data_IF_047476524180
#
_entry.id   IF_047476524180
#
_cell.length_a   1.000
_cell.length_b   1.000
_cell.length_c   1.000
_cell.angle_alpha   90.00
_cell.angle_beta   90.00
_cell.angle_gamma   90.00
#
_symmetry.space_group_name_H-M   'P 1'
#
loop_
_entity.id
_entity.type
_entity.pdbx_description
1 polymer ?
#
# COMPACT_ATOMS: atom_id res chain seq x y z
N UNK A 1 21.56 19.91 -27.33
CA UNK A 1 20.52 19.97 -26.47
C UNK A 1 20.55 20.47 -25.21
N UNK A 2 20.98 21.74 -24.42
CA UNK A 2 21.35 22.26 -23.32
C UNK A 2 20.20 23.66 -22.64
N UNK A 3 19.25 23.37 -23.08
CA UNK A 3 18.48 24.52 -23.21
C UNK A 3 17.69 24.40 -22.23
N UNK A 4 17.28 24.72 -20.66
CA UNK A 4 16.61 24.14 -19.71
C UNK A 4 15.86 25.35 -20.04
N UNK A 5 14.34 24.68 -20.55
CA UNK A 5 13.14 25.34 -21.36
C UNK A 5 12.57 25.05 -19.74
N UNK A 6 12.37 26.81 -19.19
CA UNK A 6 11.06 27.00 -18.36
C UNK A 6 10.13 27.36 -18.68
N UNK A 7 8.61 26.39 -18.55
CA UNK A 7 7.41 26.57 -18.89
C UNK A 7 6.55 26.73 -17.77
N UNK A 8 6.11 27.66 -17.23
CA UNK A 8 4.79 28.00 -16.03
C UNK A 8 3.90 26.88 -16.66
N UNK A 9 3.49 26.43 -15.28
CA UNK A 9 2.80 25.52 -14.98
C UNK A 9 1.01 26.27 -15.33
N UNK A 10 0.43 25.51 -15.66
CA UNK A 10 -1.46 25.92 -15.76
C UNK A 10 -2.25 25.86 -14.13
N UNK A 11 -2.68 26.28 -14.20
CA UNK A 11 -3.91 26.24 -12.60
C UNK A 11 -3.61 25.33 -11.95
N UNK A 12 -4.41 24.25 -12.66
CA UNK A 12 -4.79 22.45 -12.47
C UNK A 12 -3.18 21.74 -12.06
N UNK A 13 -2.06 22.23 -12.68
CA UNK A 13 -0.73 21.77 -12.42
C UNK A 13 -0.10 22.51 -11.23
N UNK A 14 -0.30 23.88 -10.76
CA UNK A 14 0.16 24.25 -9.77
C UNK A 14 -0.31 23.80 -8.53
N UNK A 15 -1.30 23.66 -8.57
CA UNK A 15 -2.52 22.78 -7.61
C UNK A 15 -2.02 21.59 -6.77
N UNK A 16 -1.79 20.99 -8.15
CA UNK A 16 -1.13 19.13 -8.00
C UNK A 16 -0.06 19.62 -7.18
N UNK A 17 0.81 20.73 -7.69
CA UNK A 17 2.17 20.84 -7.31
C UNK A 17 2.53 21.23 -6.20
N UNK A 18 1.59 22.08 -5.72
CA UNK A 18 1.18 22.44 -4.01
C UNK A 18 0.91 20.96 -3.13
N UNK A 19 0.02 20.52 -3.75
CA UNK A 19 -0.49 19.39 -2.80
C UNK A 19 0.67 18.18 -2.57
N UNK A 20 0.66 17.83 -3.88
CA UNK A 20 2.14 16.89 -4.10
C UNK A 20 3.43 17.48 -2.81
N UNK A 21 3.43 18.80 -2.76
CA UNK A 21 4.75 19.19 -2.08
C UNK A 21 4.76 19.02 -0.10
N UNK A 22 3.21 19.26 -0.13
CA UNK A 22 2.72 18.76 1.09
C UNK A 22 2.54 17.67 1.47
N UNK A 23 2.27 16.91 0.76
CA UNK A 23 2.17 15.99 0.99
C UNK A 23 3.44 14.44 1.39
N UNK A 24 4.61 15.24 0.29
CA UNK A 24 5.95 15.01 0.68
C UNK A 24 6.28 15.33 2.42
N UNK A 25 6.54 16.46 2.36
CA UNK A 25 7.15 16.93 3.71
C UNK A 25 6.51 16.27 4.69
N UNK A 26 4.98 16.18 4.97
CA UNK A 26 4.68 15.48 5.43
C UNK A 26 4.78 13.79 5.55
N UNK A 27 4.83 13.32 4.91
CA UNK A 27 5.28 11.78 4.79
C UNK A 27 7.03 11.61 5.27
N UNK A 28 7.60 12.39 4.89
CA UNK A 28 8.67 12.81 5.65
C UNK A 28 9.09 13.13 6.80
N UNK A 29 8.33 13.80 7.33
CA UNK A 29 8.17 14.39 8.56
C UNK A 29 7.76 13.02 9.85
N UNK A 30 6.88 12.57 9.20
CA UNK A 30 6.18 11.42 9.97
C UNK A 30 7.03 9.91 9.98
N UNK A 31 7.94 9.74 8.79
CA UNK A 31 9.01 8.60 9.04
C UNK A 31 9.95 9.69 10.21
N UNK A 32 10.43 10.29 10.08
CA UNK A 32 11.75 11.26 10.37
C UNK A 32 10.86 11.21 12.01
N UNK A 33 10.31 11.23 12.70
CA UNK A 33 9.58 11.22 14.07
C UNK A 33 9.27 9.93 14.19
N UNK A 34 9.07 8.73 13.45
CA UNK A 34 9.14 7.35 14.33
C UNK A 34 10.62 7.17 14.06
N UNK A 35 11.75 7.54 12.93
CA UNK A 35 13.22 6.98 13.00
C UNK A 35 14.15 7.77 14.36
N UNK A 36 13.67 8.96 14.87
CA UNK A 36 13.72 9.71 15.63
C UNK A 36 13.25 8.97 17.06
N UNK A 37 12.00 8.16 17.17
CA UNK A 37 11.44 7.38 18.66
C UNK A 37 12.25 6.34 18.84
N UNK A 38 12.68 5.59 17.47
CA UNK A 38 13.49 4.32 17.45
C UNK A 38 14.64 4.35 17.96
N UNK A 39 15.39 5.42 17.84
CA UNK A 39 16.87 5.73 18.07
C UNK A 39 16.65 5.96 19.42
N UNK A 40 15.56 6.66 19.64
CA UNK A 40 15.69 6.91 21.55
C UNK A 40 15.70 4.76 22.30
N UNK A 41 14.13 4.56 21.74
CA UNK A 41 14.73 3.43 22.59
C UNK A 41 15.57 2.93 21.90
N UNK A 42 16.62 2.17 21.41
CA UNK A 42 17.69 2.12 21.13
C UNK A 42 19.09 2.39 21.75
N UNK A 43 19.08 3.86 21.97
CA UNK A 43 19.47 4.08 22.85
C UNK A 43 19.70 3.84 24.30
N UNK A 44 18.60 3.50 24.95
CA UNK A 44 17.65 3.30 25.83
C UNK A 44 18.50 1.54 26.51
N UNK A 45 18.44 0.89 25.47
CA UNK A 45 18.72 -0.71 24.99
C UNK A 45 20.41 -0.88 25.66
N UNK A 46 21.06 0.04 24.94
CA UNK A 46 22.92 -0.11 25.07
C UNK A 46 23.56 0.08 26.26
N UNK A 47 22.73 1.01 27.14
CA UNK A 47 23.34 1.27 27.70
C UNK A 47 23.30 0.04 29.35
N UNK A 48 21.90 -1.32 29.27
CA UNK A 48 22.05 -2.38 30.35
C UNK A 48 22.68 -3.40 29.78
N UNK A 49 23.22 -3.87 28.84
CA UNK A 49 24.40 -4.80 28.62
C UNK A 49 24.89 -5.34 27.39
N UNK A 50 26.07 -5.19 27.02
CA UNK A 50 27.18 -5.17 26.31
C UNK A 50 27.46 -6.95 25.49
N UNK A 51 26.65 -7.39 26.69
CA UNK A 51 27.05 -8.82 26.40
C UNK A 51 25.64 -9.37 25.49
N UNK A 52 24.59 -8.57 25.42
CA UNK A 52 23.16 -8.78 25.29
C UNK A 52 22.45 -8.75 23.78
N UNK A 53 23.71 -9.39 23.00
CA UNK A 53 23.69 -9.24 21.38
C UNK A 53 22.94 -10.27 20.56
N UNK A 54 22.71 -11.07 21.43
CA UNK A 54 21.62 -12.18 21.07
C UNK A 54 19.73 -11.50 21.14
N UNK A 55 19.64 -11.85 19.67
CA UNK A 55 17.86 -11.19 20.06
C UNK A 55 17.24 -11.85 21.24
N UNK A 56 17.08 -10.55 21.93
CA UNK A 56 15.87 -10.98 22.99
C UNK A 56 14.59 -11.74 22.28
N UNK A 57 13.84 -12.65 22.95
CA UNK A 57 13.15 -12.46 22.71
C UNK A 57 12.34 -11.45 22.83
N UNK A 58 10.85 -11.10 21.89
CA UNK A 58 9.99 -9.92 21.88
C UNK A 58 8.85 -9.92 21.58
N UNK A 59 8.16 -9.30 22.05
CA UNK A 59 6.74 -9.35 22.31
C UNK A 59 5.88 -8.39 20.94
N UNK A 60 5.71 -9.02 19.73
CA UNK A 60 5.01 -8.07 18.80
C UNK A 60 3.35 -8.07 18.98
N UNK A 61 3.22 -6.48 18.77
CA UNK A 61 2.11 -5.80 18.79
C UNK A 61 1.61 -5.87 17.42
N UNK A 62 0.31 -5.95 16.59
CA UNK A 62 0.10 -5.29 15.49
C UNK A 62 -1.15 -4.57 15.29
N UNK A 63 -1.46 -3.10 15.34
CA UNK A 63 -2.14 -2.24 15.22
C UNK A 63 -2.49 -2.03 13.64
N UNK A 64 -3.55 -2.49 12.93
CA UNK A 64 -3.95 -1.90 11.39
C UNK A 64 -5.42 -1.42 11.29
N UNK A 65 -5.04 -0.55 10.38
CA UNK A 65 -6.73 -0.26 10.32
C UNK A 65 -7.73 -1.78 9.72
N UNK A 66 -8.91 -1.84 9.99
CA UNK A 66 -9.69 -2.89 9.71
C UNK A 66 -10.30 -2.79 8.03
N UNK A 67 -11.29 -3.57 7.96
CA UNK A 67 -11.63 -3.69 6.46
C UNK A 67 -13.03 -2.14 6.04
N UNK A 68 -12.43 -1.47 4.94
CA UNK A 68 -13.37 -0.51 4.80
C UNK A 68 -14.20 -0.18 3.47
N UNK A 69 -15.12 0.02 3.61
CA UNK A 69 -16.34 -0.21 2.63
C UNK A 69 -16.75 1.37 2.93
N UNK A 70 -16.71 2.73 1.85
CA UNK A 70 -17.65 3.91 1.75
C UNK A 70 -17.90 3.63 0.76
N UNK A 71 -19.28 5.12 0.66
CA UNK A 71 -19.61 5.36 -0.84
C UNK A 71 -18.84 5.88 -1.88
N UNK A 72 -17.12 5.75 -1.87
CA UNK A 72 -16.53 6.12 -2.54
C UNK A 72 -14.67 5.48 -2.21
N UNK A 73 -14.66 4.50 -2.60
CA UNK A 73 -13.31 3.76 -2.16
C UNK A 73 -12.37 3.79 -3.40
N UNK A 74 -10.95 4.63 -2.87
CA UNK A 74 -10.25 5.29 -4.09
C UNK A 74 -9.22 3.61 -3.72
N UNK A 75 -7.79 4.18 -4.30
CA UNK A 75 -6.52 3.32 -4.12
C UNK A 75 -5.93 3.47 -2.91
N UNK A 76 -6.07 4.13 -2.14
CA UNK A 76 -5.54 4.01 -0.46
C UNK A 76 -6.56 2.74 0.24
N UNK A 77 -8.29 2.95 0.21
CA UNK A 77 -8.93 1.85 0.62
C UNK A 77 -8.79 0.21 0.66
N UNK A 78 -8.05 0.18 -1.50
CA UNK A 78 -7.28 -0.98 -1.82
C UNK A 78 -6.05 -1.35 -1.12
N UNK A 79 -5.60 -0.65 -1.15
CA UNK A 79 -4.35 -1.12 -0.13
C UNK A 79 -4.37 -1.66 1.66
N UNK A 80 -5.66 -0.57 2.35
CA UNK A 80 -5.92 -1.22 3.56
C UNK A 80 -7.37 -2.66 3.42
N UNK A 81 -7.84 -2.76 2.48
CA UNK A 81 -8.35 -3.82 2.41
C UNK A 81 -7.45 -4.98 2.00
N UNK A 82 -6.26 -4.74 0.82
CA UNK A 82 -5.25 -5.96 0.33
C UNK A 82 -4.37 -6.41 2.19
N UNK A 83 -4.09 -5.18 3.02
CA UNK A 83 -3.71 -5.81 4.04
C UNK A 83 -4.45 -6.40 4.90
N UNK A 84 -6.09 -6.24 5.48
CA UNK A 84 -6.69 -6.95 5.62
C UNK A 84 -6.44 -8.54 4.63
N UNK A 85 -6.63 -8.69 3.78
CA UNK A 85 -6.94 -9.96 3.07
C UNK A 85 -5.48 -10.88 3.39
N UNK A 86 -4.37 -9.71 3.49
CA UNK A 86 -3.46 -10.30 3.68
C UNK A 86 -3.00 -10.59 5.53
N UNK A 87 -4.08 -10.47 5.83
CA UNK A 87 -3.78 -10.77 7.67
C UNK A 87 -4.62 -11.53 7.74
N UNK A 88 -5.88 -11.72 6.77
CA UNK A 88 -6.65 -13.08 7.38
C UNK A 88 -6.08 -14.53 6.02
N UNK A 89 -5.66 -14.01 5.58
CA UNK A 89 -4.73 -15.08 4.83
C UNK A 89 -3.38 -15.74 5.61
N UNK A 90 -2.74 -15.00 6.30
CA UNK A 90 -2.03 -15.57 7.41
C UNK A 90 -2.23 -16.05 8.49
N UNK A 91 -3.82 -15.32 8.85
CA UNK A 91 -4.44 -16.36 10.01
C UNK A 91 -5.05 -17.44 9.62
N UNK A 92 -5.57 -17.44 8.33
CA UNK A 92 -6.06 -18.90 7.87
C UNK A 92 -4.54 -19.97 7.82
N UNK A 93 -3.73 -19.97 7.35
CA UNK A 93 -2.61 -20.54 6.80
C UNK A 93 -2.05 -20.90 8.10
N UNK A 94 -1.45 -19.86 9.43
CA UNK A 94 -1.09 -20.04 11.03
C UNK A 94 -1.99 -21.01 11.46
N UNK A 95 -3.37 -20.45 11.59
CA UNK A 95 -4.24 -20.94 12.51
C UNK A 95 -4.53 -22.71 12.49
N UNK A 96 -5.02 -22.95 11.15
CA UNK A 96 -4.97 -24.17 10.23
C UNK A 96 -3.75 -25.76 10.53
N UNK A 97 -2.58 -24.45 9.85
CA UNK A 97 -1.58 -25.77 10.01
C UNK A 97 -0.92 -26.02 11.06
N UNK A 98 -1.02 -24.98 12.38
CA UNK A 98 -0.52 -25.20 13.42
C UNK A 98 -1.25 -25.96 14.22
N UNK A 99 -2.87 -25.86 14.43
CA UNK A 99 -3.52 -26.54 14.75
C UNK A 99 -3.43 -28.27 14.32
N UNK A 100 -3.62 -27.99 12.73
CA UNK A 100 -3.21 -29.56 12.26
C UNK A 100 -2.51 -29.91 12.43
N UNK A 101 -1.30 -29.73 12.33
CA UNK A 101 0.41 -30.11 13.08
C UNK A 101 0.18 -30.65 14.24
N UNK A 102 -0.40 -29.86 15.43
CA UNK A 102 -1.12 -30.20 16.87
C UNK A 102 -2.06 -31.60 16.78
N UNK A 103 -2.82 -31.52 16.06
CA UNK A 103 -3.45 -32.89 16.44
C UNK A 103 -3.14 -34.40 15.86
N UNK A 104 -2.08 -33.60 14.75
CA UNK A 104 -1.26 -34.93 14.34
C UNK A 104 -0.13 -35.36 14.97
N UNK A 105 0.32 -34.56 15.91
CA UNK A 105 1.65 -34.82 16.93
C UNK A 105 0.60 -35.20 18.09
N UNK A 106 -0.48 -34.90 18.68
CA UNK A 106 -1.05 -35.22 19.97
C UNK A 106 -2.19 -36.91 19.44
N UNK A 107 -1.87 -37.20 18.18
CA UNK A 107 -2.46 -38.46 18.11
C UNK A 107 -4.05 -38.65 17.62
N UNK A 108 -4.99 -37.27 17.95
CA UNK A 108 -6.24 -36.64 17.91
C UNK A 108 -6.90 -36.72 16.02
N UNK A 109 -7.58 -37.85 16.16
CA UNK A 109 -8.53 -37.55 14.76
C UNK A 109 -9.45 -36.37 14.75
N UNK A 110 -8.83 -35.90 13.61
CA UNK A 110 -9.23 -33.95 13.60
C UNK A 110 -10.40 -34.60 12.06
N UNK A 111 -11.32 -33.72 12.00
CA UNK A 111 -12.41 -33.92 10.45
C UNK A 111 -11.73 -31.91 10.08
N UNK A 112 -11.44 -32.70 8.66
CA UNK A 112 -10.62 -31.59 8.14
C UNK A 112 -11.71 -30.33 8.24
N UNK A 113 -11.95 -28.89 9.12
CA UNK A 113 -12.31 -28.36 8.13
C UNK A 113 -12.21 -27.29 7.38
N UNK A 114 -13.61 -27.09 6.59
CA UNK A 114 -13.27 -26.46 5.39
C UNK A 114 -13.40 -24.61 5.60
N UNK A 115 -12.29 -23.90 5.35
CA UNK A 115 -12.35 -22.84 5.91
C UNK A 115 -12.33 -21.70 3.87
N UNK A 116 -13.09 -20.36 4.02
CA UNK A 116 -12.89 -19.88 2.80
C UNK A 116 -11.53 -19.24 2.72
N UNK A 117 -10.69 -20.26 1.66
CA UNK A 117 -9.41 -19.61 1.10
C UNK A 117 -9.90 -18.56 0.51
N UNK A 118 -8.39 -17.09 0.48
CA UNK A 118 -8.59 -16.24 0.00
C UNK A 118 -7.44 -15.63 -0.84
N UNK A 119 -6.22 -16.71 -1.20
CA UNK A 119 -5.51 -16.71 -2.32
C UNK A 119 -5.66 -16.23 -3.57
N UNK A 120 -6.96 -16.05 -3.97
CA UNK A 120 -7.76 -16.12 -5.18
C UNK A 120 -7.91 -14.42 -4.73
N UNK A 121 -8.24 -13.70 -4.19
CA UNK A 121 -8.24 -12.58 -3.98
C UNK A 121 -7.03 -11.52 -3.90
N UNK A 122 -6.04 -12.18 -3.50
CA UNK A 122 -4.94 -11.92 -3.35
C UNK A 122 -3.93 -11.55 -4.70
N UNK A 123 -4.24 -12.97 -5.22
CA UNK A 123 -3.54 -13.42 -6.74
C UNK A 123 -4.59 -12.07 -7.36
N UNK A 124 -5.74 -12.05 -7.64
CA UNK A 124 -6.34 -11.10 -8.54
C UNK A 124 -5.78 -9.83 -8.13
N UNK A 125 -5.27 -9.14 -7.30
CA UNK A 125 -4.61 -7.70 -6.51
C UNK A 125 -3.44 -7.58 -6.82
N UNK A 126 -2.52 -8.39 -6.16
CA UNK A 126 -1.28 -8.23 -6.10
C UNK A 126 -0.42 -9.28 -7.20
N UNK A 127 -1.11 -10.55 -7.21
CA UNK A 127 -0.47 -11.56 -8.19
C UNK A 127 0.10 -10.86 -9.86
N UNK A 128 0.81 -11.56 -10.48
CA UNK A 128 1.47 -11.33 -11.91
C UNK A 128 0.40 -11.32 -12.47
N UNK A 129 0.40 -10.04 -13.27
CA UNK A 129 -1.04 -9.65 -13.89
C UNK A 129 -2.10 -9.35 -13.28
N UNK A 130 -2.48 -8.93 -12.03
CA UNK A 130 -3.14 -8.66 -10.79
C UNK A 130 -3.27 -7.12 -11.22
N UNK A 131 -4.23 -6.70 -10.45
CA UNK A 131 -4.89 -5.26 -10.29
C UNK A 131 -3.35 -4.02 -10.23
N UNK A 132 -2.82 -4.39 -9.13
CA UNK A 132 -1.79 -3.44 -8.99
C UNK A 132 -0.07 -3.49 -9.63
N UNK A 133 -0.02 -5.00 -10.69
CA UNK A 133 0.96 -5.38 -11.24
C UNK A 133 0.22 -4.42 -12.98
N UNK A 134 -0.65 -4.46 -13.03
CA UNK A 134 -1.11 -3.80 -14.55
C UNK A 134 -1.39 -2.07 -13.90
N UNK A 135 -1.69 -1.85 -12.37
CA UNK A 135 -1.44 -0.26 -12.07
C UNK A 135 0.06 0.28 -12.30
N UNK A 136 0.86 -0.32 -11.70
CA UNK A 136 2.93 -0.28 -12.17
C UNK A 136 2.80 0.01 -13.59
N UNK A 137 2.32 -1.04 -14.60
CA UNK A 137 2.50 -1.15 -15.87
C UNK A 137 1.85 -0.06 -16.64
N UNK A 138 0.72 0.28 -15.99
CA UNK A 138 0.02 1.71 -16.77
C UNK A 138 0.87 3.22 -15.99
N UNK A 139 1.42 2.67 -15.01
CA UNK A 139 2.27 4.23 -14.60
C UNK A 139 3.81 4.10 -14.98
N UNK A 140 3.74 2.95 -16.13
CA UNK A 140 5.84 2.65 -16.79
C UNK A 140 5.73 3.23 -18.27
N UNK A 141 6.42 4.03 -18.69
CA UNK A 141 6.52 4.13 -20.17
C UNK A 141 5.37 5.27 -21.08
N UNK A 142 4.80 5.20 -21.51
CA UNK A 142 3.78 5.72 -22.17
C UNK A 142 2.31 6.43 -21.36
N UNK A 143 2.21 7.71 -21.20
CA UNK A 143 1.29 8.10 -20.55
C UNK A 143 -0.40 7.52 -20.53
N UNK A 144 -0.53 6.86 -19.70
CA UNK A 144 -1.94 6.36 -19.77
C UNK A 144 -3.42 7.11 -18.96
N UNK A 145 -4.37 6.89 -19.28
CA UNK A 145 -5.35 7.25 -18.16
C UNK A 145 -6.25 6.57 -17.18
N UNK A 146 -6.87 7.17 -16.58
CA UNK A 146 -7.24 6.57 -15.60
C UNK A 146 -8.38 5.05 -16.17
N UNK A 147 -9.20 5.73 -17.26
CA UNK A 147 -10.42 5.12 -18.21
C UNK A 147 -9.68 4.08 -18.67
N UNK A 148 -8.60 4.37 -19.66
CA UNK A 148 -8.03 3.25 -20.42
C UNK A 148 -7.20 1.95 -18.97
N UNK A 149 -6.55 2.56 -17.83
CA UNK A 149 -5.73 1.46 -17.68
C UNK A 149 -7.31 0.35 -16.79
N UNK A 150 -8.82 1.20 -16.42
CA UNK A 150 -9.76 0.25 -16.44
C UNK A 150 -10.12 -0.41 -17.38
N UNK A 151 -10.30 -0.15 -18.32
CA UNK A 151 -10.41 -0.73 -19.11
C UNK A 151 -9.22 -2.05 -19.65
N UNK A 152 -8.10 -2.33 -19.33
CA UNK A 152 -7.60 -3.37 -19.30
C UNK A 152 -7.63 -4.27 -18.29
N UNK A 153 -8.34 -3.44 -16.98
CA UNK A 153 -8.34 -4.35 -15.38
C UNK A 153 -9.45 -5.48 -15.89
N UNK A 154 -10.61 -4.70 -16.48
CA UNK A 154 -11.87 -5.12 -16.49
C UNK A 154 -12.00 -5.97 -17.87
N UNK A 155 -10.82 -6.05 -19.11
CA UNK A 155 -10.76 -6.84 -20.29
C UNK A 155 -9.79 -7.91 -19.16
N UNK A 156 -9.04 -7.96 -18.50
CA UNK A 156 -7.74 -8.81 -17.97
C UNK A 156 -8.74 -10.08 -17.06
N UNK A 157 -10.14 -9.53 -16.13
CA UNK A 157 -10.50 -10.01 -15.24
C UNK A 157 -12.26 -9.59 -15.30
N UNK A 158 -12.77 -9.85 -16.05
CA UNK A 158 -14.30 -9.81 -16.48
C UNK A 158 -14.89 -11.49 -15.67
N UNK A 159 -14.33 -12.54 -15.85
CA UNK A 159 -14.47 -13.68 -16.30
C UNK A 159 -14.53 -14.12 -14.62
N UNK A 160 -12.84 -13.47 -14.13
CA UNK A 160 -12.62 -13.79 -12.47
C UNK A 160 -13.65 -14.07 -11.73
N UNK A 161 -13.73 -14.93 -10.76
CA UNK A 161 -14.87 -15.12 -9.81
C UNK A 161 -15.11 -14.20 -8.78
N UNK A 162 -13.94 -13.28 -8.31
CA UNK A 162 -13.98 -12.42 -7.41
C UNK A 162 -14.07 -10.94 -8.08
N UNK A 163 -14.27 -10.67 -9.17
CA UNK A 163 -14.10 -9.70 -10.23
C UNK A 163 -15.58 -9.01 -10.40
N UNK A 164 -16.32 -8.32 -9.85
CA UNK A 164 -17.41 -7.83 -10.82
C UNK A 164 -17.49 -6.61 -12.00
N UNK A 165 -17.76 -6.79 -12.91
CA UNK A 165 -17.76 -6.00 -13.94
C UNK A 165 -18.78 -4.85 -13.69
N UNK A 166 -19.22 -3.44 -13.32
CA UNK A 166 -19.95 -2.75 -14.06
C UNK A 166 -21.04 -3.13 -15.06
N UNK A 167 -22.00 -3.09 -15.01
CA UNK A 167 -22.98 -2.88 -16.49
C UNK A 167 -22.98 -1.84 -16.95
N UNK A 168 -23.55 -0.79 -16.09
CA UNK A 168 -23.93 0.50 -16.45
C UNK A 168 -23.26 1.89 -15.63
N UNK A 169 -22.19 1.55 -15.30
CA UNK A 169 -21.69 2.51 -14.20
C UNK A 169 -21.66 4.08 -14.62
N UNK A 170 -22.32 4.69 -13.80
CA UNK A 170 -22.00 6.32 -13.65
C UNK A 170 -20.76 6.68 -13.22
N UNK A 171 -20.33 6.19 -12.66
CA UNK A 171 -18.16 6.25 -12.48
C UNK A 171 -18.07 5.46 -13.41
N UNK A 172 -16.33 5.69 -13.27
CA UNK A 172 -14.94 4.92 -13.52
C UNK A 172 -14.86 3.82 -12.84
N UNK A 173 -15.51 2.36 -12.27
CA UNK A 173 -15.42 1.52 -11.35
C UNK A 173 -15.32 0.16 -11.43
N UNK A 174 -14.66 -0.55 -10.25
CA UNK A 174 -14.53 -1.78 -10.80
C UNK A 174 -14.87 -2.40 -9.26
N UNK A 175 -15.38 -3.60 -9.07
CA UNK A 175 -15.77 -4.26 -7.73
C UNK A 175 -14.74 -5.66 -7.47
N UNK A 176 -14.53 -5.84 -6.42
CA UNK A 176 -13.72 -7.01 -6.02
C UNK A 176 -14.68 -7.20 -4.53
N UNK A 177 -14.93 -8.90 -4.76
CA UNK A 177 -15.51 -9.79 -4.07
C UNK A 177 -14.64 -10.07 -2.90
N UNK A 178 -14.27 -9.32 -1.72
CA UNK A 178 -13.42 -9.73 -0.69
C UNK A 178 -13.94 -10.70 0.32
N UNK A 179 -13.21 -11.09 1.16
CA UNK A 179 -13.40 -12.23 2.35
C UNK A 179 -14.65 -11.91 3.15
N UNK A 180 -14.47 -9.93 3.51
CA UNK A 180 -15.30 -9.60 4.26
C UNK A 180 -16.98 -8.73 3.76
N UNK A 181 -16.99 -8.75 2.16
CA UNK A 181 -17.61 -8.52 1.25
C UNK A 181 -17.05 -8.14 -0.33
N UNK A 182 -18.25 -7.44 -1.01
CA UNK A 182 -17.85 -6.77 -1.84
C UNK A 182 -17.74 -5.51 -1.80
N UNK A 183 -16.26 -4.69 -2.31
CA UNK A 183 -16.14 -3.36 -2.49
C UNK A 183 -16.25 -2.97 -3.92
N UNK A 184 -16.29 -1.60 -4.28
CA UNK A 184 -16.71 -1.08 -5.14
C UNK A 184 -15.52 0.20 -5.06
N UNK A 185 -14.78 0.05 -6.27
CA UNK A 185 -13.43 1.32 -6.18
C UNK A 185 -13.59 2.05 -7.43
N UNK A 186 -13.19 3.06 -6.91
CA UNK A 186 -13.53 4.36 -8.03
C UNK A 186 -11.71 4.89 -8.65
N UNK A 187 -11.60 4.52 -9.91
CA UNK A 187 -10.36 4.67 -10.58
C UNK A 187 -9.89 5.94 -10.56
N UNK A 188 -10.76 6.87 -10.39
CA UNK A 188 -10.31 8.64 -10.66
C UNK A 188 -9.40 8.48 -9.75
N UNK A 189 -8.30 9.04 -10.32
CA UNK A 189 -6.72 9.45 -9.83
C UNK A 189 -5.70 8.13 -9.56
N UNK A 190 -6.53 7.25 -9.99
CA UNK A 190 -5.20 5.99 -9.54
C UNK A 190 -3.72 6.19 -9.79
N UNK A 191 -4.04 6.06 -10.99
CA UNK A 191 -2.41 6.55 -12.00
C UNK A 191 -1.92 7.65 -11.03
N UNK A 192 -2.39 8.89 -11.02
CA UNK A 192 -1.43 9.82 -10.26
C UNK A 192 -1.06 9.67 -8.54
N UNK A 193 -2.02 9.01 -7.84
CA UNK A 193 -1.50 8.58 -6.67
C UNK A 193 -0.33 7.15 -6.47
N UNK A 194 -0.29 6.41 -7.88
CA UNK A 194 0.66 5.38 -7.90
C UNK A 194 2.03 5.61 -7.98
N UNK A 195 2.03 7.20 -8.94
CA UNK A 195 3.00 7.80 -9.22
C UNK A 195 3.74 8.51 -8.26
N UNK A 196 4.48 7.91 -7.54
CA UNK A 196 5.75 8.91 -6.17
C UNK A 196 6.46 10.09 -7.21
N UNK A 197 6.16 11.11 -7.28
CA UNK A 197 6.73 12.04 -7.50
C UNK A 197 7.33 12.80 -6.39
N UNK A 198 9.19 12.82 -6.03
CA UNK A 198 9.95 13.45 -5.71
C UNK A 198 10.54 14.57 -5.79
N UNK A 199 9.99 15.91 -6.18
CA UNK A 199 10.62 17.12 -7.11
C UNK A 199 12.14 16.84 -6.97
N UNK A 200 13.05 16.97 -7.44
CA UNK A 200 14.40 16.80 -6.92
C UNK A 200 14.76 18.69 -6.31
N UNK A 201 14.14 19.44 -7.19
CA UNK A 201 14.57 20.72 -6.91
C UNK A 201 13.72 21.40 -5.37
N UNK A 202 12.44 20.68 -4.86
CA UNK A 202 11.99 21.04 -3.50
C UNK A 202 13.00 19.99 -2.98
N UNK A 203 13.87 19.18 -2.93
CA UNK A 203 14.38 18.33 -2.00
C UNK A 203 15.74 19.08 -1.85
N UNK A 204 16.13 19.40 -2.87
CA UNK A 204 17.60 20.74 -2.82
C UNK A 204 16.82 22.14 -2.37
N UNK A 205 15.49 22.63 -2.31
CA UNK A 205 15.19 23.70 -1.83
C UNK A 205 15.36 23.60 0.00
N UNK A 206 14.79 22.16 0.31
CA UNK A 206 14.34 21.55 2.15
C UNK A 206 16.12 21.36 2.29
N UNK A 207 16.97 20.91 1.67
CA UNK A 207 18.48 20.95 2.29
C UNK A 207 19.29 22.27 2.37
N UNK A 208 18.67 23.40 1.73
CA UNK A 208 18.97 24.70 1.62
C UNK A 208 18.62 25.64 3.08
N UNK A 209 17.49 24.91 3.41
CA UNK A 209 16.93 25.79 4.40
C UNK A 209 17.33 26.21 5.70
N UNK A 210 17.05 27.17 6.41
CA UNK A 210 17.87 27.53 7.83
C UNK A 210 17.03 26.66 8.41
N UNK A 211 16.11 26.16 8.43
CA UNK A 211 15.43 25.14 10.07
C UNK A 211 16.79 23.68 9.44
N UNK A 212 16.97 23.57 10.68
CA UNK A 212 17.78 22.37 10.58
C UNK A 212 16.86 20.80 10.24
N UNK A 213 15.74 20.97 10.87
CA UNK A 213 14.63 19.24 10.97
C UNK A 213 14.37 19.41 8.89
N UNK A 214 14.51 20.82 8.21
CA UNK A 214 13.95 20.16 6.90
C UNK A 214 15.33 19.90 6.20
N UNK A 215 16.47 20.19 6.91
CA UNK A 215 17.62 19.56 6.26
C UNK A 215 17.75 17.99 6.40
N UNK A 216 17.42 17.70 7.65
CA UNK A 216 17.44 16.54 7.74
C UNK A 216 16.22 15.59 7.15
N UNK A 217 15.20 16.39 6.57
CA UNK A 217 13.91 15.73 5.96
C UNK A 217 14.52 15.72 4.68
N UNK A 218 15.51 16.13 4.32
CA UNK A 218 15.92 16.27 2.69
C UNK A 218 17.07 15.39 2.67
N UNK A 219 17.15 14.76 3.64
CA UNK A 219 18.37 13.53 3.21
C UNK A 219 17.98 12.40 3.08
N UNK A 220 16.60 11.82 3.70
CA UNK A 220 15.98 10.82 4.21
C UNK A 220 15.79 10.33 2.49
N UNK A 221 16.21 8.85 2.39
CA UNK A 221 16.12 7.96 1.38
C UNK A 221 14.51 7.80 1.23
#
# INVERSE_FOLDING_TARGET
>A
GKDVTVSPLGDDGARRARDSIAKMIYSRLFKWLIERCNRAFEAMQQEDSKEMKKALPFMGVLDIAGFESFETNSLEQLFINLSNEKLQQFFNSYVFKTELDLYAKEGIKFDKVEFADNAEILTLIEGKGGILTMLDDSTTGIKQTDATYLGQVVKAHEKHPRFIKAKFPTQPVFTICHFAGDVVYTTGGFLEKNVAQQPPEVLEMMAKSELGVLKELAAEP
#
